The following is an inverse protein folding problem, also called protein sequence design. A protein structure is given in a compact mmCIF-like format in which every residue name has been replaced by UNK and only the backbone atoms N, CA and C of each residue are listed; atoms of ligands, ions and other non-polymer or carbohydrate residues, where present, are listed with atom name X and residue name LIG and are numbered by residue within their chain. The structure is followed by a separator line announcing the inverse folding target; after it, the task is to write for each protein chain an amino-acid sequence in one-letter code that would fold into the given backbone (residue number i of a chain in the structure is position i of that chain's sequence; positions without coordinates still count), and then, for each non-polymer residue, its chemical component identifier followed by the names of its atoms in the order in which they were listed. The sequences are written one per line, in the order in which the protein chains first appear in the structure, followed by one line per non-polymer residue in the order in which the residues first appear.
data_IF_195852078851
#
_entry.id   IF_195852078851
#
_cell.length_a   1.000
_cell.length_b   1.000
_cell.length_c   1.000
_cell.angle_alpha   90.00
_cell.angle_beta   90.00
_cell.angle_gamma   90.00
#
_symmetry.space_group_name_H-M   'P 1'
#
loop_
_entity.id
_entity.type
_entity.pdbx_description
1 polymer ?
#
# COMPACT_ATOMS: atom_id res chain seq x y z
N UNK A 1 -33.60 3.68 1.44
CA UNK A 1 -31.75 3.30 2.15
C UNK A 1 -30.84 2.27 1.10
N UNK A 2 -29.52 2.46 0.77
CA UNK A 2 -28.73 1.94 -0.08
C UNK A 2 -29.05 0.50 0.94
N UNK A 3 -28.90 -0.53 0.41
CA UNK A 3 -28.27 -2.00 0.48
C UNK A 3 -27.76 -2.65 -0.55
N UNK A 4 -26.64 -3.66 0.16
CA UNK A 4 -25.84 -4.07 -0.79
C UNK A 4 -26.09 -5.69 -0.60
N UNK A 5 -25.93 -6.29 -1.84
CA UNK A 5 -25.67 -7.83 -1.50
C UNK A 5 -24.44 -8.37 -0.91
N UNK A 6 -24.73 -9.39 -0.11
CA UNK A 6 -22.97 -9.94 0.50
C UNK A 6 -21.92 -10.76 -1.11
N UNK A 7 -23.18 -11.34 -1.74
CA UNK A 7 -22.60 -11.89 -2.72
C UNK A 7 -21.74 -11.01 -3.63
N UNK A 8 -22.10 -9.91 -3.75
CA UNK A 8 -21.37 -8.76 -4.26
C UNK A 8 -20.17 -8.22 -4.23
N UNK A 9 -20.48 -7.91 -2.76
CA UNK A 9 -19.01 -7.76 -1.91
C UNK A 9 -17.70 -8.86 -2.00
N UNK A 10 -18.60 -9.81 -2.15
CA UNK A 10 -17.77 -11.15 -1.89
C UNK A 10 -16.71 -11.03 -3.37
N UNK A 11 -17.42 -10.85 -4.21
CA UNK A 11 -17.27 -10.83 -5.81
C UNK A 11 -16.24 -9.89 -6.30
N UNK A 12 -16.57 -8.64 -6.08
CA UNK A 12 -15.63 -7.34 -5.13
C UNK A 12 -14.42 -7.62 -4.94
N UNK A 13 -14.69 -8.26 -3.61
CA UNK A 13 -13.41 -8.61 -2.87
C UNK A 13 -12.42 -9.60 -3.33
N UNK A 14 -13.00 -10.49 -3.92
CA UNK A 14 -12.19 -11.48 -5.14
C UNK A 14 -11.53 -10.82 -6.08
N UNK A 15 -12.20 -9.63 -7.03
CA UNK A 15 -11.85 -9.26 -7.98
C UNK A 15 -10.23 -8.24 -7.46
N UNK A 16 -10.88 -7.80 -6.19
CA UNK A 16 -9.54 -6.73 -5.63
C UNK A 16 -8.15 -7.53 -5.13
N UNK A 17 -8.37 -8.65 -4.75
CA UNK A 17 -7.16 -9.54 -4.30
C UNK A 17 -6.55 -9.88 -5.42
N UNK A 18 -7.44 -10.57 -6.80
CA UNK A 18 -6.99 -11.00 -8.23
C UNK A 18 -5.45 -9.64 -8.85
N UNK A 19 -6.70 -8.11 -8.67
CA UNK A 19 -5.74 -7.43 -9.32
C UNK A 19 -4.76 -7.04 -8.39
N UNK A 20 -4.46 -7.56 -7.46
CA UNK A 20 -3.25 -7.36 -5.92
C UNK A 20 -2.18 -8.65 -6.27
N UNK A 21 -2.52 -9.19 -7.59
CA UNK A 21 -1.84 -10.32 -7.60
C UNK A 21 -1.55 -11.72 -6.29
N UNK A 22 -3.12 -11.40 -5.82
CA UNK A 22 -2.93 -12.82 -5.04
C UNK A 22 -4.26 -13.76 -5.75
N UNK A 23 -3.62 -15.32 -5.91
CA UNK A 23 -4.49 -16.13 -6.74
C UNK A 23 -5.57 -16.69 -5.78
N UNK A 24 -6.98 -16.21 -6.05
CA UNK A 24 -7.66 -17.07 -5.31
C UNK A 24 -8.71 -17.93 -5.95
N UNK A 25 -7.81 -19.21 -5.75
CA UNK A 25 -8.45 -20.69 -6.14
C UNK A 25 -10.03 -21.22 -5.86
N UNK A 26 -10.11 -20.63 -4.58
CA UNK A 26 -11.22 -21.19 -3.38
C UNK A 26 -12.17 -19.99 -3.22
N UNK A 27 -13.76 -19.98 -3.47
CA UNK A 27 -14.77 -19.33 -3.25
C UNK A 27 -14.66 -19.06 -1.72
N UNK A 28 -14.11 -17.74 -1.57
CA UNK A 28 -14.47 -16.44 -0.87
C UNK A 28 -15.79 -17.32 0.20
N UNK A 29 -15.12 -17.47 1.27
CA UNK A 29 -16.09 -17.70 2.17
C UNK A 29 -17.15 -16.32 3.10
N UNK A 30 -18.11 -16.76 2.49
CA UNK A 30 -19.49 -15.09 2.59
C UNK A 30 -19.59 -15.20 4.42
N UNK A 31 -19.62 -15.94 5.10
CA UNK A 31 -20.17 -15.86 6.46
C UNK A 31 -18.65 -15.42 7.14
N UNK A 32 -17.41 -15.91 6.88
CA UNK A 32 -16.50 -15.11 7.64
C UNK A 32 -15.99 -13.70 7.08
N UNK A 33 -16.66 -13.47 5.40
CA UNK A 33 -15.99 -12.14 4.80
C UNK A 33 -17.22 -11.21 5.95
N UNK A 34 -18.79 -11.42 6.10
CA UNK A 34 -19.27 -10.88 6.74
C UNK A 34 -19.11 -10.59 8.04
N UNK A 35 -19.04 -11.50 9.18
CA UNK A 35 -18.07 -11.43 10.16
C UNK A 35 -17.30 -10.34 10.06
N UNK A 36 -16.33 -10.34 9.48
CA UNK A 36 -15.04 -9.54 9.29
C UNK A 36 -15.55 -7.91 9.08
N UNK A 37 -16.67 -7.75 8.15
CA UNK A 37 -17.23 -6.45 7.68
C UNK A 37 -18.11 -5.75 8.71
N UNK A 38 -18.87 -6.43 9.66
CA UNK A 38 -19.45 -6.35 10.75
C UNK A 38 -18.91 -5.76 12.25
N UNK A 39 -17.62 -6.41 12.19
CA UNK A 39 -16.73 -6.25 13.31
C UNK A 39 -15.77 -4.68 13.03
N UNK A 40 -15.37 -4.49 11.43
CA UNK A 40 -14.82 -3.51 11.07
C UNK A 40 -15.71 -2.14 10.89
N UNK A 41 -16.87 -2.44 10.69
CA UNK A 41 -18.10 -1.52 10.49
C UNK A 41 -19.51 -1.75 11.17
N UNK A 42 -18.95 -0.73 12.49
CA UNK A 42 -20.00 -1.50 13.86
C UNK A 42 -21.77 -0.61 13.40
N UNK A 43 -21.50 0.62 12.37
CA UNK A 43 -23.28 0.95 11.79
C UNK A 43 -23.56 -0.15 11.10
N UNK A 44 -22.88 -1.35 10.57
CA UNK A 44 -23.06 -2.15 9.79
C UNK A 44 -23.95 -2.88 10.20
N UNK A 45 -25.11 -3.04 9.37
CA UNK A 45 -25.94 -4.33 9.85
C UNK A 45 -26.44 -5.67 8.96
N UNK A 46 -26.27 -7.31 9.19
CA UNK A 46 -26.99 -8.08 8.03
C UNK A 46 -28.31 -8.33 8.12
N UNK A 47 -29.30 -8.16 7.15
CA UNK A 47 -30.39 -8.71 7.69
C UNK A 47 -30.81 -9.66 6.17
N UNK A 48 -30.94 -10.88 6.74
CA UNK A 48 -31.38 -12.03 5.68
C UNK A 48 -32.87 -11.74 5.05
N UNK A 49 -32.59 -11.71 3.53
CA UNK A 49 -33.72 -11.38 2.57
C UNK A 49 -34.12 -13.10 1.99
N UNK A 50 -34.69 -14.05 2.06
CA UNK A 50 -34.69 -15.06 1.72
C UNK A 50 -33.12 -15.74 1.46
N UNK A 51 -33.05 -16.27 0.18
CA UNK A 51 -31.61 -16.30 0.16
C UNK A 51 -30.39 -15.67 0.38
N UNK A 52 -30.52 -14.28 -0.09
CA UNK A 52 -29.98 -13.50 0.04
C UNK A 52 -29.34 -12.75 1.64
N UNK A 53 -28.15 -12.39 1.77
CA UNK A 53 -27.76 -11.75 3.06
C UNK A 53 -27.18 -9.91 2.46
N UNK A 54 -28.28 -9.47 2.59
CA UNK A 54 -28.12 -8.13 2.38
C UNK A 54 -27.13 -7.04 3.67
N UNK A 55 -26.52 -6.34 3.49
CA UNK A 55 -25.62 -5.32 4.47
C UNK A 55 -26.41 -4.13 4.02
N UNK A 56 -26.72 -3.45 5.44
CA UNK A 56 -27.02 -1.75 5.79
C UNK A 56 -26.79 -1.11 6.57
N UNK A 57 -26.11 -0.07 6.23
CA UNK A 57 -25.87 0.91 7.48
C UNK A 57 -27.23 1.36 8.19
N UNK A 58 -26.93 1.14 9.07
CA UNK A 58 -28.22 1.43 10.55
C UNK A 58 -28.22 3.31 10.51
N UNK A 59 -27.65 4.28 9.96
CA UNK A 59 -27.00 5.17 9.73
C UNK A 59 -26.51 5.74 8.79
N UNK A 60 -26.95 6.93 8.65
CA UNK A 60 -26.58 7.56 7.00
C UNK A 60 -25.04 7.46 6.26
N UNK A 61 -25.26 6.66 5.40
CA UNK A 61 -23.95 6.22 4.51
C UNK A 61 -23.12 6.97 4.29
N UNK A 62 -23.10 8.48 4.04
CA UNK A 62 -22.55 9.70 3.69
C UNK A 62 -21.34 10.09 4.83
N UNK A 63 -21.94 10.04 6.23
CA UNK A 63 -20.46 9.80 7.07
C UNK A 63 -19.68 9.01 7.14
N UNK A 64 -20.27 7.81 7.20
CA UNK A 64 -19.03 6.47 7.21
C UNK A 64 -18.48 6.39 5.44
N UNK A 65 -18.82 6.36 4.77
CA UNK A 65 -18.21 6.92 3.33
C UNK A 65 -17.43 7.81 3.04
N UNK A 66 -17.43 8.86 3.91
CA UNK A 66 -16.45 9.92 3.69
C UNK A 66 -15.61 9.99 5.35
N UNK A 67 -15.43 8.97 5.83
CA UNK A 67 -14.33 8.40 7.11
C UNK A 67 -14.07 7.50 6.19
N UNK A 68 -14.15 6.26 5.12
CA UNK A 68 -13.75 5.49 4.94
C UNK A 68 -13.09 6.14 3.55
N UNK A 69 -13.15 6.97 3.09
CA UNK A 69 -12.70 8.04 1.73
C UNK A 69 -11.65 8.84 2.32
N UNK A 70 -11.51 9.59 3.48
CA UNK A 70 -10.36 10.07 4.19
C UNK A 70 -9.04 8.75 4.69
N UNK A 71 -9.62 7.85 4.80
CA UNK A 71 -8.72 6.76 5.61
C UNK A 71 -8.37 5.95 4.05
N UNK A 72 -8.87 6.08 2.83
CA UNK A 72 -8.64 5.73 1.51
C UNK A 72 -7.70 6.80 0.59
N UNK A 73 -7.45 7.97 1.08
CA UNK A 73 -6.23 9.27 0.64
C UNK A 73 -5.63 9.21 1.01
N UNK A 74 -4.83 8.47 1.88
CA UNK A 74 -3.72 8.13 2.81
C UNK A 74 -3.05 7.29 1.69
N UNK A 75 -4.21 6.34 1.61
CA UNK A 75 -3.61 4.47 0.78
C UNK A 75 -3.09 5.12 -0.82
N UNK A 76 -4.10 6.11 -1.19
CA UNK A 76 -4.07 6.70 -2.33
C UNK A 76 -2.68 7.67 -2.60
N UNK A 77 -2.25 8.38 -1.86
CA UNK A 77 -0.91 8.88 -1.17
C UNK A 77 0.18 7.85 -1.40
N UNK A 78 0.18 6.53 -0.57
CA UNK A 78 1.16 5.84 -0.67
C UNK A 78 1.17 5.19 -2.06
N UNK A 79 0.28 4.64 -2.87
CA UNK A 79 0.28 4.16 -4.36
C UNK A 79 0.85 5.21 -4.94
N UNK A 80 0.58 6.43 -4.74
CA UNK A 80 1.25 7.58 -5.67
C UNK A 80 2.48 7.35 -5.86
N UNK A 81 3.06 7.88 -4.69
CA UNK A 81 4.58 7.53 -3.68
C UNK A 81 5.25 5.98 -4.41
N UNK A 82 4.91 4.65 -4.07
CA UNK A 82 5.17 3.93 -4.50
C UNK A 82 5.29 3.93 -6.18
N UNK A 83 4.28 4.17 -7.00
CA UNK A 83 4.30 4.20 -8.52
C UNK A 83 5.64 5.22 -8.66
N UNK A 84 5.83 6.46 -8.20
CA UNK A 84 6.79 7.35 -8.55
C UNK A 84 7.95 6.58 -7.91
N UNK A 85 8.48 6.08 -7.41
CA UNK A 85 9.83 5.31 -6.75
C UNK A 85 9.67 4.21 -7.94
N UNK A 86 8.84 3.44 -8.24
CA UNK A 86 8.73 2.65 -8.92
C UNK A 86 9.15 2.72 -10.44
N UNK A 87 8.75 3.92 -10.91
CA UNK A 87 8.85 4.22 -12.17
C UNK A 87 10.49 4.64 -12.51
N UNK A 88 11.17 5.30 -11.24
CA UNK A 88 12.41 5.81 -11.29
C UNK A 88 13.58 5.02 -11.37
N UNK A 89 13.18 3.94 -10.40
CA UNK A 89 13.94 1.98 -10.58
C UNK A 89 14.42 1.48 -11.58
N UNK A 90 12.96 1.62 -12.09
CA UNK A 90 12.70 0.85 -13.15
C UNK A 90 13.21 1.32 -14.81
N UNK A 91 12.76 2.89 -14.82
CA UNK A 91 13.04 3.36 -15.76
C UNK A 91 14.71 3.62 -16.18
N UNK A 92 15.83 3.61 -15.61
CA UNK A 92 17.11 3.18 -15.56
C UNK A 92 17.43 2.40 -15.55
N UNK A 93 17.84 2.03 -17.06
CA UNK A 93 18.58 0.51 -17.46
C UNK A 93 19.76 0.44 -16.96
N UNK A 94 20.14 0.23 -15.37
CA UNK A 94 21.64 -0.25 -14.73
C UNK A 94 22.00 -1.06 -15.92
N UNK A 95 23.51 -0.92 -16.79
CA UNK A 95 24.40 -1.89 -17.16
C UNK A 95 25.53 -2.24 -16.56
N UNK A 96 25.87 -3.61 -15.83
CA UNK A 96 26.68 -3.63 -15.51
C UNK A 96 28.01 -4.04 -16.36
N UNK A 97 28.68 -3.56 -16.20
CA UNK A 97 30.69 -3.56 -17.22
C UNK A 97 31.24 -4.36 -16.72
N UNK A 98 30.94 -5.32 -15.72
CA UNK A 98 31.69 -5.90 -15.23
C UNK A 98 32.50 -5.39 -14.10
N UNK A 99 32.52 -4.12 -13.66
CA UNK A 99 33.18 -3.68 -12.73
C UNK A 99 32.19 -3.25 -11.61
N UNK A 100 32.86 -2.80 -10.20
CA UNK A 100 31.83 -2.01 -9.71
C UNK A 100 32.89 -0.46 -9.13
N UNK A 101 32.55 0.67 -10.10
CA UNK A 101 33.06 1.59 -9.61
C UNK A 101 32.97 2.28 -8.58
N UNK A 102 33.46 3.30 -8.09
CA UNK A 102 33.44 3.56 -6.83
C UNK A 102 32.37 4.46 -6.28
N UNK A 103 32.05 4.82 -6.79
CA UNK A 103 30.52 5.25 -6.75
C UNK A 103 29.46 4.78 -6.90
N UNK A 104 29.69 3.25 -7.72
CA UNK A 104 28.20 2.21 -7.73
C UNK A 104 27.62 1.96 -7.01
N UNK A 105 27.43 2.33 -5.69
CA UNK A 105 26.69 2.20 -4.06
C UNK A 105 25.98 3.99 -4.21
N UNK A 106 26.18 4.44 -4.84
CA UNK A 106 25.74 5.99 -4.39
C UNK A 106 25.21 6.15 -6.11
N UNK A 107 25.02 5.72 -7.06
CA UNK A 107 24.78 5.52 -8.42
C UNK A 107 23.17 4.77 -8.49
N UNK A 108 23.57 3.24 -7.31
CA UNK A 108 22.88 2.19 -7.01
C UNK A 108 21.41 2.79 -6.63
N UNK A 109 20.53 3.57 -5.67
CA UNK A 109 19.94 4.00 -5.39
C UNK A 109 19.49 5.66 -5.53
N UNK A 110 17.82 5.22 -6.33
CA UNK A 110 17.20 6.15 -6.95
C UNK A 110 17.32 7.97 -6.42
N UNK A 111 17.23 8.81 -6.63
CA UNK A 111 16.66 10.31 -6.00
C UNK A 111 15.40 10.07 -5.19
N UNK A 112 14.24 9.81 -5.99
CA UNK A 112 12.57 9.28 -5.44
C UNK A 112 12.89 8.38 -4.06
N UNK A 113 13.71 6.89 -4.57
CA UNK A 113 13.60 6.02 -3.18
C UNK A 113 14.21 6.77 -1.99
N UNK A 114 15.60 7.29 -2.24
CA UNK A 114 16.65 8.16 -1.41
C UNK A 114 15.51 9.70 -0.40
N UNK A 115 14.57 9.74 -1.49
CA UNK A 115 13.78 11.09 -0.89
C UNK A 115 12.94 10.60 -0.02
N UNK A 116 12.42 9.26 -0.36
CA UNK A 116 11.00 8.60 0.33
C UNK A 116 11.45 7.82 1.72
N UNK A 117 12.59 7.16 1.43
CA UNK A 117 13.62 6.85 2.87
C UNK A 117 13.93 7.92 3.75
N UNK A 118 14.25 8.90 3.23
CA UNK A 118 14.53 10.31 4.37
C UNK A 118 13.42 11.26 4.71
N UNK A 119 12.44 11.07 4.36
CA UNK A 119 11.10 11.82 4.34
C UNK A 119 10.14 10.05 6.15
N UNK A 120 10.61 9.32 5.69
CA UNK A 120 10.18 8.04 6.60
C UNK A 120 11.01 8.23 8.23
N UNK A 121 12.22 8.87 7.76
CA UNK A 121 13.45 9.19 9.05
C UNK A 121 13.30 10.11 9.31
N UNK A 122 13.28 11.21 9.31
CA UNK A 122 13.67 12.97 9.21
C UNK A 122 11.90 13.22 9.37
N UNK A 123 11.59 12.49 8.86
CA UNK A 123 9.77 13.52 8.26
C UNK A 123 9.85 14.46 7.18
N UNK A 124 8.94 14.63 6.83
CA UNK A 124 8.66 15.72 5.65
C UNK A 124 8.97 16.81 5.50
N UNK A 125 10.55 17.20 5.75
CA UNK A 125 11.01 18.70 6.04
C UNK A 125 11.65 19.58 5.29
N UNK A 126 11.09 20.21 4.52
CA UNK A 126 11.44 21.07 3.35
C UNK A 126 12.85 21.30 4.09
N UNK A 127 13.51 21.71 4.70
CA UNK A 127 14.85 22.41 5.45
C UNK A 127 15.98 21.51 4.99
N UNK A 128 15.19 20.09 5.35
CA UNK A 128 16.86 18.71 4.62
C UNK A 128 16.76 18.68 3.16
N UNK A 129 15.44 18.68 2.51
CA UNK A 129 15.80 18.31 0.98
C UNK A 129 16.77 19.17 0.11
N UNK A 130 17.06 20.13 0.81
CA UNK A 130 18.20 20.98 0.28
C UNK A 130 19.16 20.52 0.36
N UNK A 131 19.51 19.74 1.57
CA UNK A 131 21.17 19.28 1.80
C UNK A 131 21.19 18.05 1.19
N UNK A 132 20.20 17.14 0.60
CA UNK A 132 20.55 16.33 -0.40
C UNK A 132 21.32 16.32 -1.62
N UNK A 133 21.02 17.10 -2.01
CA UNK A 133 22.22 17.14 -3.10
C UNK A 133 23.65 17.54 -2.88
N UNK A 134 23.77 17.23 -1.42
CA UNK A 134 25.24 17.64 -1.56
C UNK A 134 26.10 16.85 -0.07
N UNK A 135 25.21 16.01 0.52
CA UNK A 135 25.65 14.79 1.73
C UNK A 135 25.13 13.23 1.95
N UNK A 136 26.20 12.74 1.90
CA UNK A 136 25.87 11.19 2.05
C UNK A 136 25.26 10.91 3.21
N UNK A 137 23.96 10.17 2.47
CA UNK A 137 23.20 9.38 3.55
C UNK A 137 23.26 7.51 3.39
N UNK A 138 24.61 7.61 2.86
CA UNK A 138 25.90 6.27 2.56
C UNK A 138 25.27 5.33 3.64
N UNK A 139 25.56 5.35 4.75
CA UNK A 139 25.75 4.67 6.08
C UNK A 139 24.52 3.94 6.81
N UNK A 140 22.86 4.61 6.60
CA UNK A 140 21.95 3.54 7.19
C UNK A 140 21.55 2.56 6.36
N UNK A 141 21.60 2.79 4.97
CA UNK A 141 21.20 1.50 3.97
C UNK A 141 22.59 0.59 4.18
N UNK A 142 23.08 0.86 4.44
CA UNK A 142 24.77 -0.63 4.13
C UNK A 142 24.60 -0.51 5.95
N UNK A 143 24.00 -0.53 6.55
CA UNK A 143 23.71 -0.85 8.20
C UNK A 143 22.72 -1.92 7.93
N UNK A 144 21.66 -1.79 7.27
CA UNK A 144 20.54 -2.72 6.96
C UNK A 144 20.72 -3.62 5.85
N UNK A 145 22.20 -3.66 4.89
CA UNK A 145 22.30 -4.66 4.03
C UNK A 145 23.44 -6.05 5.02
N UNK A 146 24.04 -5.20 5.45
CA UNK A 146 24.73 -5.71 6.35
C UNK A 146 24.10 -7.35 7.66
N UNK A 147 23.49 -6.34 8.17
CA UNK A 147 21.90 -7.23 8.88
C UNK A 147 21.47 -8.44 7.85
N UNK A 148 21.01 -8.15 6.88
CA UNK A 148 20.52 -9.23 6.13
C UNK A 148 21.63 -10.16 5.35
N UNK A 149 22.56 -9.69 5.50
CA UNK A 149 23.80 -10.49 4.44
C UNK A 149 24.29 -11.89 5.73
N UNK A 150 24.10 -11.91 6.93
CA UNK A 150 24.43 -12.60 7.46
C UNK A 150 23.91 -13.14 8.21
N UNK A 151 22.56 -13.45 7.77
CA UNK A 151 21.59 -14.58 8.03
C UNK A 151 21.33 -15.47 6.39
N UNK A 152 21.43 -15.34 5.87
CA UNK A 152 22.16 -16.66 4.82
C UNK A 152 23.07 -17.38 4.93
#
# INVERSE_FOLDING_TARGET
MPCIKLSDVANLYKTRLEQLGATVTNRIHTTRLKDRLLSVLPDLRAHSQGRDTLLLFEKDIGPALKKAYDHDSDAMHLVRAAQVVRREMFQTRFTFDGAFHADCQKDSVTPALLALVNMILDGANIKHQTKLANTSTTTVLLQYRSYWCSTV
#
